data_IF_391332850246
#
_entry.id   IF_391332850246
#
_cell.length_a   1.000
_cell.length_b   1.000
_cell.length_c   1.000
_cell.angle_alpha   90.00
_cell.angle_beta   90.00
_cell.angle_gamma   90.00
#
_symmetry.space_group_name_H-M   'P 1'
#
loop_
_entity.id
_entity.type
_entity.pdbx_description
1 polymer ?
#
# COMPACT_ATOMS: atom_id res chain seq x y z
N UNK A 1 -18.87 -29.12 10.17
CA UNK A 1 -18.71 -27.88 10.63
C UNK A 1 -18.53 -26.59 9.86
N UNK A 2 -18.80 -25.72 10.05
CA UNK A 2 -19.06 -24.34 9.42
C UNK A 2 -17.74 -23.40 9.54
N UNK A 3 -16.83 -23.40 8.72
CA UNK A 3 -15.68 -22.66 8.30
C UNK A 3 -15.99 -21.19 9.29
N UNK A 4 -15.12 -20.93 10.38
CA UNK A 4 -15.31 -19.22 10.45
C UNK A 4 -14.70 -18.47 9.74
N UNK A 5 -14.86 -17.47 9.65
CA UNK A 5 -14.06 -15.92 9.04
C UNK A 5 -12.23 -15.86 9.77
N UNK A 6 -11.88 -17.15 11.21
CA UNK A 6 -10.67 -16.61 11.70
C UNK A 6 -9.89 -18.10 11.18
N UNK A 7 -10.47 -18.82 9.93
CA UNK A 7 -9.99 -19.94 9.42
C UNK A 7 -9.48 -19.88 7.91
N UNK A 8 -10.04 -18.46 7.49
CA UNK A 8 -10.14 -18.13 6.48
C UNK A 8 -8.50 -17.34 6.28
N UNK A 9 -8.19 -17.34 4.62
CA UNK A 9 -7.44 -16.49 4.54
C UNK A 9 -7.83 -14.60 3.65
N UNK A 10 -7.26 -14.18 3.46
CA UNK A 10 -7.55 -12.59 2.61
C UNK A 10 -6.48 -12.31 2.39
N UNK A 11 -7.06 -11.31 1.16
CA UNK A 11 -5.90 -10.35 0.43
C UNK A 11 -6.51 -9.26 0.86
N UNK A 12 -5.72 -7.81 0.44
CA UNK A 12 -6.60 -6.66 0.36
C UNK A 12 -5.95 -5.61 -0.62
N UNK A 13 -6.59 -4.89 -1.82
CA UNK A 13 -6.25 -4.09 -2.59
C UNK A 13 -6.27 -3.01 -1.64
N UNK A 14 -5.72 -1.38 -1.59
CA UNK A 14 -5.97 -0.47 -0.98
C UNK A 14 -5.24 0.60 -2.04
N UNK A 15 -6.50 1.67 -2.19
CA UNK A 15 -5.75 2.92 -3.24
C UNK A 15 -5.86 3.58 -2.29
N UNK A 16 -4.56 4.74 -2.85
CA UNK A 16 -4.40 5.74 -2.12
C UNK A 16 -3.59 6.43 -2.84
N UNK A 17 -3.72 8.14 -2.53
CA UNK A 17 -3.10 9.54 -3.00
C UNK A 17 -2.47 9.72 -1.93
N UNK A 18 -1.26 11.38 -2.05
CA UNK A 18 -0.33 11.65 -1.11
C UNK A 18 0.69 11.05 -0.82
N UNK A 19 0.91 9.78 -1.69
CA UNK A 19 2.15 8.90 -1.49
C UNK A 19 2.62 8.31 -2.54
N UNK A 20 3.82 8.54 -2.87
CA UNK A 20 3.97 7.92 -4.24
C UNK A 20 4.21 6.53 -4.01
N UNK A 21 4.28 5.69 -4.90
CA UNK A 21 4.55 4.18 -4.98
C UNK A 21 5.99 4.04 -4.48
N UNK A 22 7.14 4.54 -4.91
CA UNK A 22 8.42 4.32 -4.25
C UNK A 22 8.30 4.50 -2.79
N UNK A 23 7.98 5.81 -2.34
CA UNK A 23 7.75 6.11 -0.75
C UNK A 23 7.04 5.05 -0.27
N UNK A 24 5.91 4.76 -0.46
CA UNK A 24 5.43 3.31 0.02
C UNK A 24 6.05 2.74 0.90
N UNK A 25 7.04 1.96 -0.73
CA UNK A 25 7.30 0.58 -0.54
C UNK A 25 8.44 0.93 0.28
N UNK A 26 9.30 2.23 -0.09
CA UNK A 26 10.40 2.41 1.31
C UNK A 26 10.08 2.39 2.49
N UNK A 27 8.51 2.80 3.08
CA UNK A 27 8.27 3.67 4.17
C UNK A 27 7.84 2.17 4.86
N UNK A 28 7.37 1.43 4.08
CA UNK A 28 6.93 -0.16 4.71
C UNK A 28 8.00 -1.13 4.63
N UNK A 29 9.16 -0.64 4.09
CA UNK A 29 10.39 -1.60 3.98
C UNK A 29 10.82 -1.47 5.01
N UNK A 30 10.93 -0.41 5.65
CA UNK A 30 11.38 0.65 7.00
C UNK A 30 10.40 -0.41 8.20
N UNK A 31 9.31 -0.41 8.24
CA UNK A 31 9.08 -1.02 9.06
C UNK A 31 9.17 -2.46 9.50
N UNK A 32 9.31 -3.09 8.07
CA UNK A 32 9.65 -4.67 8.15
C UNK A 32 11.18 -4.73 8.49
N UNK A 33 12.05 -3.68 8.64
CA UNK A 33 13.51 -3.78 8.67
C UNK A 33 13.83 -4.85 7.14
N UNK A 34 13.70 -4.48 6.20
CA UNK A 34 13.76 -5.06 4.89
C UNK A 34 14.15 -3.88 3.69
N UNK A 35 14.05 -3.97 2.51
CA UNK A 35 14.14 -3.14 1.54
C UNK A 35 13.36 -3.38 0.51
N UNK A 36 12.54 -1.84 0.04
CA UNK A 36 12.17 -2.00 -1.31
C UNK A 36 12.98 -2.23 -2.51
N UNK A 37 12.19 -3.01 -3.55
CA UNK A 37 12.58 -3.20 -4.92
C UNK A 37 11.69 -2.59 -5.71
N UNK A 38 12.35 -2.17 -7.02
CA UNK A 38 11.63 -1.68 -8.16
C UNK A 38 11.88 -2.71 -9.19
N UNK A 39 10.19 -3.44 -9.64
CA UNK A 39 10.17 -4.29 -10.14
C UNK A 39 9.59 -3.90 -11.44
N UNK A 40 9.20 -2.59 -11.90
CA UNK A 40 9.73 -1.80 -13.01
C UNK A 40 8.37 -1.92 -13.78
N UNK A 41 8.04 -2.12 -15.20
CA UNK A 41 6.40 -2.60 -15.97
C UNK A 41 5.90 -1.75 -16.01
N UNK A 42 4.86 -1.28 -16.74
CA UNK A 42 3.73 -1.04 -16.85
C UNK A 42 3.06 -0.02 -15.72
N UNK A 43 2.94 -0.80 -14.55
CA UNK A 43 2.45 -0.28 -13.80
C UNK A 43 3.47 0.20 -12.76
N UNK A 44 4.72 0.49 -13.01
CA UNK A 44 5.66 0.74 -12.23
C UNK A 44 5.99 0.30 -10.68
N UNK A 45 6.16 -0.69 -10.45
CA UNK A 45 5.78 -1.59 -9.22
C UNK A 45 6.72 -1.23 -8.59
N UNK A 46 6.46 -1.34 -7.33
CA UNK A 46 7.44 -1.14 -6.65
C UNK A 46 6.86 -2.38 -5.39
N UNK A 47 8.09 -3.24 -4.85
CA UNK A 47 7.72 -4.22 -4.00
C UNK A 47 8.41 -4.25 -2.46
N UNK A 48 7.88 -5.19 -1.83
CA UNK A 48 8.71 -4.65 -0.02
C UNK A 48 8.42 -6.59 -0.04
N UNK A 49 9.49 -7.26 0.42
CA UNK A 49 9.12 -8.69 1.16
C UNK A 49 9.23 -8.69 2.59
N UNK A 50 8.26 -8.66 3.53
CA UNK A 50 8.29 -9.20 4.69
C UNK A 50 9.35 -9.96 5.52
N UNK A 51 9.59 -10.16 6.60
CA UNK A 51 10.62 -11.12 7.52
C UNK A 51 9.55 -12.66 7.04
N UNK A 52 8.90 -12.71 7.17
CA UNK A 52 8.02 -14.01 6.33
C UNK A 52 8.13 -14.24 5.34
N UNK A 53 8.84 -13.70 4.38
CA UNK A 53 8.61 -14.07 2.60
C UNK A 53 7.50 -14.07 2.30
N UNK A 54 7.13 -12.58 2.47
CA UNK A 54 5.38 -12.39 1.86
C UNK A 54 5.97 -10.84 1.62
N UNK A 55 5.53 -10.94 -0.23
CA UNK A 55 5.48 -10.08 -0.78
C UNK A 55 4.47 -9.08 -1.20
N UNK A 56 4.66 -7.64 -0.47
CA UNK A 56 3.86 -6.89 -0.74
C UNK A 56 3.61 -5.86 -2.29
N UNK A 57 3.05 -5.44 -3.04
CA UNK A 57 3.49 -4.25 -3.74
C UNK A 57 2.48 -2.88 -3.22
N UNK A 58 3.09 -2.20 -4.40
CA UNK A 58 2.52 -0.64 -4.89
C UNK A 58 2.68 -0.22 -6.14
N UNK A 59 1.34 -0.48 -6.88
CA UNK A 59 1.41 -0.44 -8.26
C UNK A 59 0.43 0.71 -8.71
N UNK A 60 0.62 1.24 -9.77
CA UNK A 60 -0.08 2.26 -10.66
C UNK A 60 -1.65 1.88 -10.35
N UNK A 61 -2.58 2.13 -10.10
CA UNK A 61 -4.12 2.33 -11.09
C UNK A 61 -4.38 3.79 -11.32
N UNK A 62 -4.97 3.65 -12.09
CA UNK A 62 -5.24 5.12 -13.62
C UNK A 62 -7.12 5.30 -13.01
N UNK A 63 -7.43 4.80 -12.23
CA UNK A 63 -8.30 5.23 -11.79
C UNK A 63 -8.85 6.38 -10.53
N UNK A 64 -7.25 6.82 -9.72
CA UNK A 64 -7.27 7.21 -8.55
C UNK A 64 -6.75 9.48 -9.40
N UNK A 65 -7.58 10.22 -8.88
CA UNK A 65 -7.31 10.86 -8.81
C UNK A 65 -6.28 11.70 -8.31
N UNK A 66 -5.01 11.97 -8.49
CA UNK A 66 -3.96 11.87 -7.66
C UNK A 66 -3.39 13.50 -7.15
N UNK A 67 -3.33 13.56 -5.96
CA UNK A 67 -3.24 14.95 -4.93
C UNK A 67 -1.94 14.54 -3.87
N UNK A 68 -0.96 15.75 -3.27
CA UNK A 68 -0.25 15.49 -2.69
C UNK A 68 -0.33 16.29 -1.84
N UNK A 69 0.40 16.83 -0.74
CA UNK A 69 0.10 17.92 0.33
C UNK A 69 1.44 18.97 0.04
N UNK A 70 0.65 19.82 -0.19
CA UNK A 70 1.82 21.10 -0.84
C UNK A 70 0.84 22.85 -0.20
N UNK A 71 2.15 23.11 1.21
CA UNK A 71 1.87 24.24 2.07
C UNK A 71 0.35 24.04 2.70
N UNK A 72 0.14 22.85 3.34
CA UNK A 72 -1.02 22.41 4.08
C UNK A 72 -2.34 21.85 3.50
N UNK A 73 -2.42 22.25 2.18
CA UNK A 73 -3.55 22.12 0.90
C UNK A 73 -3.35 20.98 0.23
N UNK A 74 -4.33 20.13 -0.05
CA UNK A 74 -4.53 19.19 -1.59
C UNK A 74 -4.35 19.69 -2.79
N UNK A 75 -3.33 19.69 -3.40
CA UNK A 75 -3.08 20.00 -4.83
C UNK A 75 -3.13 19.25 -6.06
N UNK A 76 -3.42 19.02 -6.75
CA UNK A 76 -3.02 18.07 -8.43
C UNK A 76 -1.80 17.54 -8.32
N UNK A 77 -1.25 16.27 -8.13
CA UNK A 77 0.08 15.30 -8.23
C UNK A 77 -0.14 14.86 -9.60
N UNK A 78 1.29 13.99 -9.65
CA UNK A 78 1.31 12.91 -10.87
C UNK A 78 1.22 12.24 -10.39
N UNK A 79 1.02 11.07 -11.68
CA UNK A 79 0.77 9.95 -11.76
C UNK A 79 2.09 8.98 -10.60
N UNK A 80 2.74 9.24 -10.26
CA UNK A 80 3.45 8.66 -9.42
C UNK A 80 2.94 8.98 -7.83
N UNK A 81 1.90 9.55 -7.76
CA UNK A 81 0.94 9.31 -6.51
C UNK A 81 0.21 8.59 -6.73
N UNK A 82 -0.42 8.04 -7.72
CA UNK A 82 -1.57 7.08 -7.99
C UNK A 82 -0.51 5.75 -7.50
N UNK A 83 -1.27 5.34 -6.30
CA UNK A 83 -0.49 4.32 -5.26
C UNK A 83 -1.82 3.02 -5.23
N UNK A 84 -1.90 2.03 -5.34
CA UNK A 84 -2.32 0.75 -5.03
C UNK A 84 -1.67 -0.07 -4.18
N UNK A 85 -1.69 -0.46 -2.80
CA UNK A 85 -1.23 -1.71 -2.05
C UNK A 85 -1.88 -2.59 -2.53
N UNK A 86 -1.07 -3.33 -2.86
CA UNK A 86 -1.92 -5.38 -2.82
C UNK A 86 -0.98 -6.15 -1.90
N UNK A 87 -1.82 -6.62 -0.99
CA UNK A 87 -1.43 -7.32 0.14
C UNK A 87 -1.13 -8.77 0.19
N UNK A 88 -0.31 -9.55 0.31
CA UNK A 88 -0.07 -11.05 -0.02
C UNK A 88 -1.15 -11.72 0.56
N UNK A 89 -1.34 -12.67 0.28
CA UNK A 89 -2.41 -13.21 1.35
C UNK A 89 -1.88 -13.58 3.03
N UNK A 90 -3.04 -13.18 3.23
CA UNK A 90 -2.85 -12.73 4.91
C UNK A 90 -3.86 -14.30 5.67
N UNK A 91 -3.61 -14.83 6.93
CA UNK A 91 -4.53 -15.22 7.86
C UNK A 91 -5.23 -13.94 8.62
N UNK A 92 -6.09 -14.56 9.05
CA UNK A 92 -6.88 -13.93 9.82
C UNK A 92 -5.86 -13.06 10.96
N UNK A 93 -4.87 -14.51 11.78
CA UNK A 93 -3.69 -13.83 12.95
C UNK A 93 -3.02 -12.63 12.67
N UNK A 94 -3.16 -12.19 10.90
CA UNK A 94 -2.24 -11.18 10.33
C UNK A 94 -2.61 -9.77 10.26
N UNK A 95 -3.75 -9.76 10.45
CA UNK A 95 -5.02 -8.58 10.30
C UNK A 95 -3.89 -7.18 11.39
N UNK A 96 -3.58 -7.60 12.22
CA UNK A 96 -2.63 -6.62 13.18
C UNK A 96 -1.41 -6.22 12.13
N UNK A 97 -1.04 -7.21 11.31
CA UNK A 97 0.24 -6.77 10.65
C UNK A 97 -0.25 -5.57 9.15
N UNK A 98 -1.04 -6.12 9.08
CA UNK A 98 -1.89 -5.08 7.89
C UNK A 98 -2.44 -3.78 8.40
N UNK A 99 -2.71 -3.58 9.84
CA UNK A 99 -3.56 -2.22 10.14
C UNK A 99 -2.13 -1.46 10.57
N UNK A 100 -0.57 -2.46 10.81
CA UNK A 100 0.09 -1.29 10.60
C UNK A 100 0.57 -0.81 9.57
N UNK A 101 0.91 -1.76 8.61
CA UNK A 101 1.07 -1.07 7.20
C UNK A 101 0.39 -0.03 6.75
N UNK A 102 -1.34 -0.01 6.72
CA UNK A 102 -1.94 0.98 7.01
C UNK A 102 -1.50 2.09 7.43
N UNK A 103 -1.66 1.85 9.16
CA UNK A 103 -0.63 3.37 9.67
C UNK A 103 0.24 3.68 9.16
N UNK A 104 1.76 2.68 8.91
CA UNK A 104 2.92 3.65 8.50
C UNK A 104 2.19 4.53 7.23
N UNK A 105 1.45 4.06 6.26
CA UNK A 105 1.02 4.95 5.27
C UNK A 105 1.24 5.72 5.42
N UNK A 106 -0.40 5.97 6.19
CA UNK A 106 -1.08 7.23 6.48
C UNK A 106 0.06 8.25 7.51
N UNK A 107 0.73 7.79 8.35
CA UNK A 107 1.89 8.77 8.99
C UNK A 107 2.74 9.39 8.17
N UNK A 108 2.69 8.80 7.09
CA UNK A 108 3.95 9.00 5.98
C UNK A 108 2.98 9.80 4.62
N UNK A 109 1.67 10.23 4.91
CA UNK A 109 0.86 10.82 3.53
C UNK A 109 0.18 10.42 3.04
N UNK A 110 -0.07 8.68 3.12
CA UNK A 110 -0.88 8.39 2.26
C UNK A 110 -2.37 8.96 2.91
N UNK A 111 -3.14 9.11 1.90
CA UNK A 111 -4.57 9.67 1.62
C UNK A 111 -5.58 9.01 0.71
N UNK A 112 -6.73 8.80 1.31
CA UNK A 112 -7.69 7.80 -0.06
C UNK A 112 -9.06 9.58 -0.14
N UNK A 113 -8.90 9.63 -1.41
CA UNK A 113 -10.30 10.50 -2.06
C UNK A 113 -11.22 9.68 -2.32
N UNK A 114 -12.29 10.67 -3.46
CA UNK A 114 -13.40 10.02 -3.67
C UNK A 114 -13.33 9.42 -5.06
N UNK A 115 -12.03 9.28 -5.02
CA UNK A 115 -11.88 8.33 -6.62
C UNK A 115 -11.24 6.86 -6.26
N UNK A 116 -11.00 6.64 -4.63
CA UNK A 116 -10.89 5.10 -4.38
C UNK A 116 -11.45 4.44 -4.25
N UNK A 117 -11.22 2.95 -4.61
CA UNK A 117 -12.06 2.20 -3.99
C UNK A 117 -12.46 1.13 -2.63
#
# INVERSE_FOLDING_TARGET
>A
MAIGIQDQYFGTEIEMTGITRQRAAEKVAELFGTRAVCDGGYYGIWSVTDQEGKKWKFMYDGSIYTERRERGRMVPAGREYSTEMVSPKLSYGEMGKLQEVVRCLRHHGAKVNASCG
#
